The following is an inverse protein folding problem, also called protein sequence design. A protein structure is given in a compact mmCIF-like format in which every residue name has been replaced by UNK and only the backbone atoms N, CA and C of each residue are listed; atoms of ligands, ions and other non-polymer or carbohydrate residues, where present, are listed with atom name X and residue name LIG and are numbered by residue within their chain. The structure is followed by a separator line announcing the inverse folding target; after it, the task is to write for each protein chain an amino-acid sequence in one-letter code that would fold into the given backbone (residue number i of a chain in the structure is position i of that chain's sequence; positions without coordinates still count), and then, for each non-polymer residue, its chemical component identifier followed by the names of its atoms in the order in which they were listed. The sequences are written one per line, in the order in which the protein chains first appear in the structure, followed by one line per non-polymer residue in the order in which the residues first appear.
data_IF_392851681316
#
_entry.id   IF_392851681316
#
_cell.length_a   1.000
_cell.length_b   1.000
_cell.length_c   1.000
_cell.angle_alpha   90.00
_cell.angle_beta   90.00
_cell.angle_gamma   90.00
#
_symmetry.space_group_name_H-M   'P 1'
#
loop_
_entity.id
_entity.type
_entity.pdbx_description
1 polymer ?
#
# COMPACT_ATOMS: atom_id res chain seq x y z
N UNK A 1 16.21 36.28 1.13
CA UNK A 1 17.18 34.58 1.89
C UNK A 1 16.38 33.70 1.28
N UNK A 2 16.86 32.67 0.35
CA UNK A 2 15.93 31.64 0.53
C UNK A 2 16.76 30.19 0.62
N UNK A 3 15.56 30.10 1.28
CA UNK A 3 15.92 28.80 2.01
C UNK A 3 16.16 27.20 1.27
N UNK A 4 17.48 26.72 1.43
CA UNK A 4 17.59 25.36 0.66
C UNK A 4 16.54 24.37 0.63
N UNK A 5 16.26 23.72 -0.14
CA UNK A 5 15.79 22.28 -0.12
C UNK A 5 16.10 21.34 0.52
N UNK A 6 15.33 20.58 1.36
CA UNK A 6 15.56 19.19 2.02
C UNK A 6 16.42 18.28 1.37
N UNK A 7 17.53 17.69 2.09
CA UNK A 7 18.19 16.72 1.58
C UNK A 7 17.51 15.60 0.79
N UNK A 8 18.40 15.88 -0.26
CA UNK A 8 17.87 14.10 -0.96
C UNK A 8 18.60 13.07 0.01
N UNK A 9 17.71 11.77 -0.07
CA UNK A 9 18.65 10.38 0.01
C UNK A 9 19.85 10.39 -0.51
N UNK A 10 20.48 10.00 0.09
CA UNK A 10 22.09 10.03 -0.91
C UNK A 10 21.56 8.47 -1.66
N UNK A 11 22.64 8.48 -3.15
CA UNK A 11 22.21 7.14 -3.82
C UNK A 11 23.16 6.05 -3.06
N UNK A 12 22.60 4.56 -3.20
CA UNK A 12 23.14 3.85 -2.80
C UNK A 12 24.72 3.54 -3.28
N UNK A 13 25.51 3.71 -2.57
CA UNK A 13 26.98 3.00 -2.78
C UNK A 13 27.39 1.92 -2.62
N UNK A 14 28.15 1.44 -3.33
CA UNK A 14 28.89 0.11 -3.13
C UNK A 14 29.52 -0.54 -2.03
N UNK A 15 28.16 -1.17 -1.52
CA UNK A 15 29.07 -1.87 0.03
C UNK A 15 28.50 -2.79 0.35
N UNK A 16 28.77 -2.87 1.82
CA UNK A 16 28.44 -3.91 2.36
C UNK A 16 26.79 -4.99 2.34
N UNK A 17 26.59 -6.36 2.37
CA UNK A 17 25.67 -6.70 2.42
C UNK A 17 24.99 -5.84 3.65
N UNK A 18 23.54 -5.48 3.10
CA UNK A 18 22.37 -4.81 4.26
C UNK A 18 21.97 -5.74 4.81
N UNK A 19 22.79 -6.17 6.40
CA UNK A 19 22.28 -7.40 7.53
C UNK A 19 20.78 -6.84 7.75
N UNK A 20 19.81 -8.11 7.74
CA UNK A 20 18.98 -8.51 8.11
C UNK A 20 18.96 -7.67 10.00
N UNK A 21 18.06 -6.49 9.80
CA UNK A 21 17.73 -5.79 11.48
C UNK A 21 16.80 -6.23 11.98
N UNK A 22 16.20 -6.82 13.04
CA UNK A 22 15.56 -6.95 14.05
C UNK A 22 15.55 -6.64 15.63
N UNK A 23 14.13 -6.16 16.08
CA UNK A 23 14.24 -5.55 17.60
C UNK A 23 12.67 -5.43 17.55
N UNK A 24 12.53 -5.66 18.62
CA UNK A 24 11.18 -5.30 19.67
C UNK A 24 11.02 -3.51 19.98
N UNK A 25 9.76 -3.01 19.56
CA UNK A 25 9.74 -1.65 19.75
C UNK A 25 9.20 -1.30 21.04
N UNK A 26 9.21 -0.53 21.75
CA UNK A 26 8.76 -0.43 22.93
C UNK A 26 7.25 -0.54 23.31
N UNK A 27 6.39 -0.48 22.34
CA UNK A 27 4.87 -1.48 22.72
C UNK A 27 4.75 -2.77 22.62
N UNK A 28 5.93 -2.97 22.07
CA UNK A 28 5.75 -4.81 21.95
C UNK A 28 5.69 -5.26 20.07
N UNK A 29 5.31 -4.56 19.53
CA UNK A 29 5.78 -4.24 17.99
C UNK A 29 7.01 -4.94 17.86
N UNK A 30 7.42 -5.68 16.89
CA UNK A 30 8.43 -6.47 15.85
C UNK A 30 8.69 -5.22 14.68
N UNK A 31 9.90 -4.60 14.52
CA UNK A 31 10.57 -3.76 13.47
C UNK A 31 11.32 -4.97 12.87
N UNK A 32 11.08 -5.07 10.95
CA UNK A 32 11.98 -6.02 10.70
C UNK A 32 12.71 -5.01 9.45
N UNK A 33 13.93 -4.88 8.92
CA UNK A 33 14.15 -4.02 8.19
C UNK A 33 15.62 -4.88 7.38
N UNK A 34 15.31 -4.78 6.08
CA UNK A 34 16.56 -5.44 5.11
C UNK A 34 16.22 -4.21 3.82
N UNK A 35 17.36 -3.53 3.98
CA UNK A 35 17.36 -2.57 2.61
C UNK A 35 15.93 -1.67 2.39
N UNK A 36 15.49 -1.66 1.76
CA UNK A 36 14.57 -0.52 1.03
C UNK A 36 13.31 -1.26 2.01
N UNK A 37 13.40 -2.43 2.28
CA UNK A 37 11.80 -3.12 3.04
C UNK A 37 12.49 -3.02 4.29
N UNK A 38 10.75 -2.14 5.12
CA UNK A 38 10.80 -1.64 6.55
C UNK A 38 9.53 -2.28 6.91
N UNK A 39 9.41 -3.53 7.85
CA UNK A 39 8.07 -3.63 8.72
C UNK A 39 8.33 -3.06 9.49
N UNK A 40 6.75 -2.96 10.48
CA UNK A 40 6.30 -2.64 11.61
C UNK A 40 5.09 -3.90 11.80
N UNK A 41 4.91 -4.53 12.60
CA UNK A 41 4.39 -5.88 12.55
C UNK A 41 3.86 -6.15 14.16
N UNK A 42 2.57 -5.76 14.29
CA UNK A 42 1.55 -6.39 15.45
C UNK A 42 0.71 -7.33 15.44
N UNK A 43 0.68 -7.92 16.24
CA UNK A 43 -0.57 -8.92 16.46
C UNK A 43 -1.00 -8.65 18.25
N UNK A 44 -2.50 -9.77 18.67
CA UNK A 44 -3.13 -9.88 19.62
C UNK A 44 -3.54 -11.15 19.65
N UNK A 45 -2.59 -11.76 20.66
CA UNK A 45 -2.86 -13.41 21.18
C UNK A 45 -2.24 -13.72 22.22
N UNK A 46 -2.24 -15.23 22.74
CA UNK A 46 -1.55 -14.98 23.68
C UNK A 46 -0.07 -14.85 23.83
N UNK A 47 0.17 -14.68 25.09
CA UNK A 47 1.79 -14.47 24.49
C UNK A 47 2.54 -15.23 24.06
N UNK A 48 2.50 -16.69 24.19
CA UNK A 48 3.83 -17.64 24.02
C UNK A 48 3.42 -18.11 21.99
N UNK A 49 2.05 -17.49 21.78
CA UNK A 49 1.85 -17.93 20.14
C UNK A 49 2.14 -16.69 19.66
N UNK A 50 1.97 -15.60 20.30
CA UNK A 50 2.52 -14.14 19.91
C UNK A 50 4.13 -14.20 19.24
N UNK A 51 4.49 -14.79 20.61
CA UNK A 51 6.27 -15.24 20.25
C UNK A 51 6.68 -15.82 19.11
N UNK A 52 5.55 -16.85 19.28
CA UNK A 52 6.75 -17.82 18.19
C UNK A 52 5.71 -17.50 16.59
N UNK A 53 4.62 -17.16 16.63
CA UNK A 53 4.84 -15.70 15.42
C UNK A 53 5.39 -15.32 14.80
N UNK A 54 5.91 -14.63 16.19
CA UNK A 54 7.38 -13.05 15.72
C UNK A 54 8.31 -13.73 15.09
N UNK A 55 8.78 -15.12 15.50
CA UNK A 55 9.74 -15.96 15.40
C UNK A 55 9.71 -16.07 13.80
N UNK A 56 8.14 -17.30 13.57
CA UNK A 56 7.96 -17.14 12.12
C UNK A 56 8.46 -15.81 11.73
N UNK A 57 7.80 -14.72 11.53
CA UNK A 57 7.98 -13.81 10.79
C UNK A 57 9.03 -13.10 10.65
N UNK A 58 10.09 -13.32 11.31
CA UNK A 58 11.55 -13.29 11.44
C UNK A 58 11.79 -13.90 9.96
N UNK A 59 11.65 -15.64 10.42
CA UNK A 59 12.06 -16.56 9.71
C UNK A 59 11.52 -16.50 7.88
N UNK A 60 10.54 -16.01 8.13
CA UNK A 60 9.46 -15.78 6.68
C UNK A 60 10.31 -14.28 6.08
N UNK A 61 11.00 -13.41 6.33
CA UNK A 61 11.39 -12.09 6.27
C UNK A 61 12.60 -12.29 5.58
N UNK A 62 13.65 -13.62 6.18
CA UNK A 62 14.87 -13.76 5.91
C UNK A 62 15.27 -14.29 4.45
N UNK A 63 15.99 -13.73 3.64
CA UNK A 63 16.45 -13.85 1.96
C UNK A 63 15.11 -13.38 1.05
N UNK A 64 13.99 -12.54 1.70
CA UNK A 64 12.91 -12.03 0.68
C UNK A 64 13.63 -11.01 -0.03
N UNK A 65 14.38 -10.52 0.00
CA UNK A 65 15.24 -8.82 -0.57
C UNK A 65 16.20 -9.25 -1.55
N UNK A 66 16.66 -10.80 -1.17
CA UNK A 66 17.66 -11.32 -1.84
C UNK A 66 17.12 -11.79 -3.54
N UNK A 67 15.82 -12.64 -2.99
CA UNK A 67 15.29 -13.44 -3.62
C UNK A 67 14.14 -12.47 -4.87
N UNK A 68 13.99 -11.45 -4.12
CA UNK A 68 13.50 -10.35 -5.03
C UNK A 68 14.20 -9.91 -5.68
N UNK A 69 15.43 -9.44 -5.44
CA UNK A 69 16.53 -9.21 -6.23
C UNK A 69 16.77 -9.26 -7.62
N UNK A 70 16.97 -10.94 -7.63
CA UNK A 70 17.63 -12.06 -8.61
C UNK A 70 16.44 -12.25 -9.43
N UNK A 71 14.93 -11.95 -9.13
CA UNK A 71 13.46 -11.99 -10.15
C UNK A 71 13.87 -10.43 -10.55
N UNK A 72 14.46 -9.50 -9.96
CA UNK A 72 13.63 -8.19 -10.54
C UNK A 72 13.69 -8.15 -11.80
N UNK A 73 14.41 -8.43 -12.92
CA UNK A 73 14.42 -8.52 -14.43
C UNK A 73 12.49 -8.86 -14.98
N UNK A 74 12.99 -10.01 -14.29
CA UNK A 74 11.36 -10.51 -14.69
C UNK A 74 10.20 -9.67 -14.30
N UNK A 75 10.02 -9.31 -12.77
CA UNK A 75 8.93 -8.50 -11.98
C UNK A 75 8.94 -7.06 -12.62
N UNK A 76 9.82 -6.56 -13.27
CA UNK A 76 10.40 -5.16 -13.59
C UNK A 76 9.30 -4.99 -15.60
N UNK A 77 8.68 -6.11 -16.11
CA UNK A 77 8.59 -6.08 -17.31
C UNK A 77 7.03 -6.24 -16.90
N UNK A 78 5.96 -5.05 -18.17
CA UNK A 78 5.08 -5.45 -18.35
C UNK A 78 4.49 -7.13 -18.38
N UNK A 79 3.14 -6.93 -17.81
CA UNK A 79 2.74 -8.58 -18.06
C UNK A 79 1.99 -8.07 -19.57
N UNK A 80 2.45 -9.49 -20.44
CA UNK A 80 2.10 -9.50 -21.63
C UNK A 80 1.74 -11.03 -22.13
N UNK A 81 2.01 -12.16 -21.12
CA UNK A 81 1.61 -13.60 -21.31
C UNK A 81 2.21 -14.46 -20.38
N UNK A 82 2.10 -15.22 -19.72
CA UNK A 82 2.21 -16.42 -18.38
C UNK A 82 3.72 -15.89 -17.95
N UNK A 83 3.57 -14.78 -16.94
CA UNK A 83 4.55 -14.66 -16.26
C UNK A 83 5.29 -15.52 -15.41
N UNK A 84 6.63 -15.90 -15.04
CA UNK A 84 7.01 -16.96 -13.81
C UNK A 84 7.82 -15.66 -13.26
N UNK A 85 7.66 -16.39 -12.01
CA UNK A 85 8.58 -15.96 -10.77
C UNK A 85 9.29 -17.44 -10.82
N UNK A 86 11.13 -17.05 -9.95
CA UNK A 86 11.56 -18.00 -9.47
C UNK A 86 11.22 -17.70 -7.71
N UNK A 87 10.56 -17.08 -6.94
CA UNK A 87 10.32 -17.03 -5.52
C UNK A 87 8.39 -16.60 -5.39
N UNK A 88 7.98 -17.43 -4.59
CA UNK A 88 6.74 -17.29 -3.87
C UNK A 88 6.03 -15.50 -3.80
N UNK A 89 7.17 -14.91 -3.39
CA UNK A 89 6.81 -13.12 -3.77
C UNK A 89 6.57 -12.78 -4.75
N UNK A 90 7.54 -13.28 -5.75
CA UNK A 90 7.45 -12.92 -6.93
C UNK A 90 5.75 -13.18 -7.80
N UNK A 91 5.54 -14.35 -7.17
CA UNK A 91 4.19 -15.25 -7.81
C UNK A 91 3.39 -14.42 -7.44
N UNK A 92 3.41 -13.36 -5.89
CA UNK A 92 1.83 -13.03 -5.56
C UNK A 92 2.05 -11.69 -6.22
N UNK A 93 3.03 -11.14 -6.32
CA UNK A 93 3.01 -9.82 -7.26
C UNK A 93 2.31 -10.11 -8.43
N UNK A 94 2.79 -10.91 -9.06
CA UNK A 94 2.46 -11.78 -10.22
C UNK A 94 0.77 -11.49 -10.33
N UNK A 95 0.25 -12.54 -9.65
CA UNK A 95 -0.82 -12.55 -9.39
C UNK A 95 -1.71 -11.53 -9.17
N UNK A 96 -1.18 -10.75 -8.18
CA UNK A 96 -2.33 -9.37 -8.06
C UNK A 96 -2.08 -8.64 -9.11
N UNK A 97 -1.24 -8.21 -9.73
CA UNK A 97 -1.01 -7.19 -11.27
C UNK A 97 -1.75 -8.13 -12.57
N UNK A 98 -1.84 -9.42 -12.44
CA UNK A 98 -2.15 -9.86 -13.97
C UNK A 98 -3.61 -10.07 -13.66
N UNK A 99 -4.63 -9.77 -12.86
CA UNK A 99 -6.17 -9.53 -12.35
C UNK A 99 -6.12 -8.50 -13.35
N UNK A 100 -5.67 -7.33 -14.06
CA UNK A 100 -5.41 -5.86 -14.40
C UNK A 100 -4.89 -5.57 -15.63
N UNK A 101 -3.96 -6.67 -15.99
CA UNK A 101 -3.29 -6.92 -17.30
C UNK A 101 -3.90 -6.41 -18.46
N UNK A 102 -5.16 -6.76 -18.98
CA UNK A 102 -5.61 -7.03 -20.16
C UNK A 102 -6.41 -5.66 -20.16
N UNK A 103 -6.34 -5.03 -19.44
CA UNK A 103 -6.72 -3.24 -20.06
C UNK A 103 -6.25 -2.21 -19.60
N UNK A 104 -5.16 -2.52 -18.21
CA UNK A 104 -3.94 -1.84 -17.87
C UNK A 104 -2.42 -2.11 -18.01
N UNK A 105 -1.75 -0.93 -18.26
CA UNK A 105 -0.32 -1.39 -18.25
C UNK A 105 -0.31 -1.34 -16.86
N UNK A 106 0.68 -2.24 -16.47
CA UNK A 106 1.06 -2.76 -15.36
C UNK A 106 2.28 -4.07 -15.34
N UNK A 107 3.28 -3.63 -14.45
CA UNK A 107 4.34 -4.62 -14.01
C UNK A 107 4.00 -5.16 -12.69
N UNK A 108 4.57 -6.76 -12.37
CA UNK A 108 4.32 -7.04 -11.30
C UNK A 108 4.94 -5.99 -9.43
N UNK A 109 5.90 -5.01 -10.37
CA UNK A 109 6.40 -3.94 -9.53
C UNK A 109 5.21 -3.17 -8.50
N UNK A 110 4.14 -2.69 -9.22
CA UNK A 110 2.86 -2.07 -8.67
C UNK A 110 2.51 -2.57 -7.35
N UNK A 111 2.54 -4.16 -7.09
CA UNK A 111 2.29 -4.71 -5.77
C UNK A 111 3.55 -4.82 -4.78
N UNK A 112 5.08 -4.87 -4.74
CA UNK A 112 5.84 -5.29 -4.35
C UNK A 112 6.47 -4.97 -3.06
N UNK A 113 5.99 -3.99 -2.36
CA UNK A 113 6.05 -3.74 -1.24
C UNK A 113 5.21 -4.78 0.01
N UNK A 114 3.58 -4.42 -0.44
CA UNK A 114 2.98 -5.46 0.02
C UNK A 114 2.66 -7.04 -0.25
N UNK A 115 3.43 -7.49 -1.63
CA UNK A 115 3.47 -8.89 -1.37
C UNK A 115 4.49 -9.37 -0.78
N UNK A 116 5.33 -8.40 -0.37
CA UNK A 116 6.27 -9.03 1.18
C UNK A 116 5.34 -9.13 2.17
N UNK A 117 4.65 -8.32 2.56
CA UNK A 117 3.89 -8.00 4.08
C UNK A 117 3.01 -9.13 4.02
N UNK A 118 2.25 -9.43 2.64
CA UNK A 118 1.41 -10.52 2.63
C UNK A 118 2.44 -11.66 3.01
N UNK A 119 3.30 -12.08 2.17
CA UNK A 119 4.27 -13.07 2.65
C UNK A 119 4.62 -13.37 3.83
N UNK A 120 5.22 -12.25 4.80
CA UNK A 120 5.62 -12.69 5.86
C UNK A 120 4.37 -12.46 7.06
N UNK A 121 3.66 -12.06 6.82
CA UNK A 121 2.23 -12.10 7.58
C UNK A 121 1.73 -13.34 7.37
N UNK A 122 1.72 -14.44 6.17
CA UNK A 122 1.28 -15.68 5.89
C UNK A 122 1.90 -16.30 6.60
N UNK A 123 3.25 -16.78 6.58
CA UNK A 123 4.28 -17.33 7.26
C UNK A 123 3.87 -17.07 9.13
N UNK A 124 3.64 -16.02 9.13
CA UNK A 124 3.61 -15.79 10.38
C UNK A 124 2.59 -16.19 11.83
N UNK A 125 1.30 -16.22 10.73
CA UNK A 125 0.56 -16.79 11.11
C UNK A 125 0.15 -18.10 11.07
N UNK A 126 0.68 -19.03 9.88
CA UNK A 126 0.28 -20.50 9.74
C UNK A 126 0.82 -21.58 11.11
N UNK A 127 -0.43 -21.99 11.32
CA UNK A 127 -0.57 -23.16 12.43
C UNK A 127 -0.43 -21.97 13.52
N UNK A 128 -0.98 -20.86 13.90
CA UNK A 128 -0.98 -20.10 15.02
C UNK A 128 -2.12 -19.49 15.52
N UNK A 129 -2.36 -19.47 16.75
CA UNK A 129 -3.84 -19.17 17.27
C UNK A 129 -3.42 -18.09 17.79
N UNK A 130 -3.49 -16.76 16.52
CA UNK A 130 -3.70 -15.20 16.57
C UNK A 130 -4.83 -14.21 16.27
N UNK A 131 -4.98 -13.90 17.29
CA UNK A 131 -6.57 -13.35 17.15
C UNK A 131 -6.68 -12.09 15.79
N UNK A 132 -5.80 -11.39 15.63
CA UNK A 132 -5.54 -10.10 15.02
C UNK A 132 -3.92 -9.97 14.52
N UNK A 133 -3.78 -9.71 13.47
CA UNK A 133 -2.13 -9.78 13.17
C UNK A 133 -2.55 -8.56 11.81
N UNK A 134 -0.84 -7.98 11.61
CA UNK A 134 -1.06 -7.04 10.68
C UNK A 134 0.75 -6.68 10.60
N UNK A 135 1.02 -6.48 9.12
CA UNK A 135 2.21 -6.12 8.70
C UNK A 135 2.32 -5.02 7.75
N UNK A 136 3.17 -4.02 8.48
CA UNK A 136 3.10 -2.55 7.76
C UNK A 136 4.39 -2.28 7.24
N UNK A 137 3.60 -2.07 5.64
CA UNK A 137 5.26 -1.42 4.81
C UNK A 137 5.33 -0.80 4.08
N UNK A 138 5.57 0.64 4.69
CA UNK A 138 5.88 2.04 4.12
C UNK A 138 4.39 2.94 4.21
N UNK A 139 3.42 2.15 4.88
CA UNK A 139 2.09 2.48 5.13
C UNK A 139 0.53 1.74 4.64
N UNK A 140 1.49 0.62 3.72
CA UNK A 140 0.54 -0.57 3.33
C UNK A 140 0.43 -1.76 3.90
N UNK A 141 -0.94 -2.16 4.30
CA UNK A 141 -1.12 -2.94 5.37
C UNK A 141 -1.52 -4.28 5.52
N UNK A 142 -0.96 -5.50 5.04
CA UNK A 142 -1.52 -7.02 5.11
C UNK A 142 -2.09 -6.97 6.62
N UNK A 143 -3.09 -7.61 6.68
CA UNK A 143 -4.05 -7.85 7.58
C UNK A 143 -4.59 -9.48 7.93
N UNK A 144 -4.37 -10.17 9.58
CA UNK A 144 -5.49 -11.36 9.68
C UNK A 144 -6.30 -10.88 10.38
N UNK A 145 -7.55 -11.22 10.58
CA UNK A 145 -8.59 -10.98 11.36
C UNK A 145 -9.12 -12.37 11.70
N UNK A 146 -9.37 -12.53 12.54
CA UNK A 146 -9.89 -14.10 12.84
C UNK A 146 -11.35 -13.45 12.98
N UNK A 147 -12.03 -14.96 12.88
CA UNK A 147 -13.67 -14.74 13.37
C UNK A 147 -13.99 -14.16 14.58
N UNK A 148 -14.84 -12.99 14.18
CA UNK A 148 -15.60 -12.38 15.43
C UNK A 148 -14.61 -10.76 16.01
N UNK A 149 -13.17 -11.04 15.20
CA UNK A 149 -12.40 -9.81 15.66
C UNK A 149 -12.54 -8.98 14.13
N UNK A 150 -12.09 -7.65 14.83
CA UNK A 150 -12.22 -6.36 14.03
C UNK A 150 -11.20 -5.57 14.49
N UNK A 151 -10.69 -4.80 13.50
CA UNK A 151 -9.43 -3.95 13.16
C UNK A 151 -9.57 -2.76 13.13
N UNK A 152 -9.16 -1.36 13.70
CA UNK A 152 -9.10 0.15 12.98
C UNK A 152 -7.87 0.12 12.69
N UNK A 153 -7.81 0.75 11.11
CA UNK A 153 -7.15 1.02 10.25
C UNK A 153 -6.82 2.20 9.63
N UNK A 154 -5.61 3.32 10.39
CA UNK A 154 -5.40 4.96 10.32
C UNK A 154 -5.33 4.99 9.04
N UNK A 155 -6.24 5.87 8.35
CA UNK A 155 -6.15 6.69 6.71
C UNK A 155 -5.35 7.71 7.02
N UNK A 156 -4.45 7.76 6.77
CA UNK A 156 -3.70 9.24 6.75
C UNK A 156 -3.68 10.07 5.73
N UNK A 157 -4.58 10.35 4.56
CA UNK A 157 -4.58 11.55 3.90
C UNK A 157 -3.30 12.48 3.86
N UNK A 158 -2.65 12.53 3.06
CA UNK A 158 -1.55 13.71 2.79
C UNK A 158 -1.78 14.60 2.52
N UNK A 159 -2.93 15.65 3.12
CA UNK A 159 -3.21 16.72 2.49
C UNK A 159 -3.41 17.00 3.87
N UNK A 160 -3.29 18.78 3.62
CA UNK A 160 -2.50 19.43 5.02
C UNK A 160 -4.45 19.95 5.48
N UNK A 161 -5.03 19.33 6.52
CA UNK A 161 -6.06 19.87 7.20
C UNK A 161 -7.53 20.14 6.64
N UNK A 162 -7.96 19.35 6.04
CA UNK A 162 -9.55 19.28 5.72
C UNK A 162 -10.46 18.31 5.67
N UNK A 163 -9.26 16.57 5.88
CA UNK A 163 -10.51 15.43 5.80
C UNK A 163 -10.13 15.04 7.51
N UNK A 164 -10.81 15.11 8.32
CA UNK A 164 -10.74 14.47 9.56
C UNK A 164 -9.75 13.14 9.46
N UNK A 165 -8.64 13.05 10.04
CA UNK A 165 -7.82 12.11 9.98
C UNK A 165 -8.66 10.59 10.27
N UNK A 166 -9.58 10.05 9.48
CA UNK A 166 -10.17 8.86 9.08
C UNK A 166 -9.43 7.59 9.42
N UNK A 167 -10.20 6.75 10.07
CA UNK A 167 -9.61 5.61 10.42
C UNK A 167 -11.30 4.49 9.60
N UNK A 168 -10.18 3.67 8.91
CA UNK A 168 -11.58 2.26 8.39
C UNK A 168 -11.17 0.93 9.28
N UNK A 169 -12.81 0.62 10.42
CA UNK A 169 -12.96 -0.52 10.70
C UNK A 169 -13.33 -1.42 9.83
N UNK A 170 -12.38 -2.13 9.96
CA UNK A 170 -12.69 -3.98 9.17
C UNK A 170 -12.88 -4.83 10.06
N UNK A 171 -13.59 -5.44 10.10
CA UNK A 171 -14.38 -6.81 10.10
C UNK A 171 -13.61 -8.22 9.64
N UNK A 172 -13.78 -9.33 10.19
CA UNK A 172 -13.26 -10.41 9.56
C UNK A 172 -14.01 -10.77 8.36
N UNK A 173 -15.58 -10.49 8.35
CA UNK A 173 -17.03 -10.45 7.84
C UNK A 173 -16.33 -10.06 6.42
N UNK A 174 -16.19 -9.21 6.51
CA UNK A 174 -15.73 -8.04 5.09
C UNK A 174 -14.66 -8.65 3.93
N UNK A 175 -14.10 -10.05 4.55
CA UNK A 175 -13.12 -10.19 3.62
C UNK A 175 -12.22 -9.47 3.36
N UNK A 176 -11.67 -8.38 3.78
CA UNK A 176 -10.61 -7.30 3.73
C UNK A 176 -9.43 -7.79 4.36
N UNK A 177 -8.64 -8.03 3.63
CA UNK A 177 -7.20 -8.69 4.34
C UNK A 177 -5.99 -7.75 4.16
N UNK A 178 -6.45 -6.84 2.72
CA UNK A 178 -5.46 -5.88 2.81
C UNK A 178 -6.26 -4.08 2.39
N UNK A 179 -5.07 -3.33 2.71
CA UNK A 179 -4.89 -2.15 2.75
C UNK A 179 -3.75 -0.98 2.30
N UNK A 180 -4.39 -0.85 1.10
CA UNK A 180 -2.85 0.15 0.22
C UNK A 180 -3.33 1.47 -0.12
N UNK A 181 -2.50 2.69 -0.42
CA UNK A 181 -2.57 3.69 -0.49
C UNK A 181 -1.94 4.44 -1.19
N UNK A 182 -2.62 4.92 -2.60
CA UNK A 182 -1.18 5.34 -3.80
C UNK A 182 -1.81 6.83 -4.50
N UNK A 183 -0.94 7.51 -4.99
CA UNK A 183 -1.16 8.98 -5.37
C UNK A 183 0.19 9.55 -5.87
N UNK A 184 0.07 10.54 -6.44
CA UNK A 184 0.96 11.44 -7.12
C UNK A 184 2.35 12.16 -6.62
N UNK A 185 1.80 12.82 -5.03
CA UNK A 185 2.98 12.73 -3.92
C UNK A 185 3.08 11.69 -3.24
N UNK A 186 3.28 10.42 -3.58
CA UNK A 186 3.65 9.86 -2.54
C UNK A 186 5.31 9.24 -2.87
N UNK A 187 5.81 8.05 -2.42
CA UNK A 187 6.86 7.13 -2.43
C UNK A 187 7.25 6.97 -3.57
N UNK A 188 6.23 5.81 -4.39
CA UNK A 188 6.12 5.61 -5.73
C UNK A 188 5.46 7.03 -7.23
N UNK A 189 5.84 6.72 -8.10
CA UNK A 189 5.96 7.67 -9.04
C UNK A 189 4.03 7.47 -9.61
N UNK A 190 3.27 8.52 -9.94
CA UNK A 190 2.32 8.05 -11.13
C UNK A 190 1.80 8.68 -11.85
N UNK A 191 1.19 8.12 -12.59
CA UNK A 191 1.01 8.51 -14.08
C UNK A 191 -0.67 9.88 -13.93
N UNK A 192 -1.32 9.69 -13.01
CA UNK A 192 -2.58 10.23 -12.34
C UNK A 192 -1.97 11.40 -11.10
N UNK A 193 -3.09 12.24 -10.75
CA UNK A 193 -2.91 13.25 -10.14
C UNK A 193 -3.57 13.32 -8.80
N UNK A 194 -4.49 12.08 -8.38
CA UNK A 194 -4.98 11.55 -7.30
C UNK A 194 -3.98 12.05 -6.16
N UNK A 195 -4.48 12.47 -4.89
CA UNK A 195 -3.75 12.83 -3.86
C UNK A 195 -3.50 11.47 -2.67
N UNK A 196 -4.96 11.50 -2.97
CA UNK A 196 -4.64 9.64 -2.00
C UNK A 196 -5.78 8.84 -3.20
N UNK A 197 -5.29 7.19 -3.33
CA UNK A 197 -6.77 6.41 -3.42
C UNK A 197 -5.75 4.94 -2.41
N UNK A 198 -7.22 4.85 -1.37
CA UNK A 198 -7.25 3.67 -0.77
C UNK A 198 -8.01 2.54 -1.06
N UNK A 199 -7.71 1.65 -1.16
CA UNK A 199 -8.40 0.45 -1.84
C UNK A 199 -8.21 -0.82 -0.51
N UNK A 200 -9.23 -1.11 -0.58
CA UNK A 200 -9.39 -2.43 0.05
C UNK A 200 -9.77 -3.58 -0.64
N UNK A 201 -9.16 -4.96 -0.28
CA UNK A 201 -8.91 -6.41 -1.30
C UNK A 201 -8.52 -7.29 0.03
N UNK A 202 -8.90 -8.12 -0.90
CA UNK A 202 -9.04 -9.87 -0.07
C UNK A 202 -7.06 -9.89 -0.27
N UNK A 203 -6.79 -9.48 -0.54
CA UNK A 203 -4.66 -9.70 -0.62
C UNK A 203 -4.45 -8.03 -0.47
N UNK A 204 -2.84 -8.06 0.52
CA UNK A 204 -2.60 -6.36 0.33
C UNK A 204 -2.16 -6.09 -0.86
N UNK A 205 -1.24 -7.32 -1.55
CA UNK A 205 -0.90 -7.34 -3.07
C UNK A 205 -1.75 -6.64 -4.19
N UNK A 206 -3.22 -7.22 -3.78
CA UNK A 206 -4.16 -6.60 -4.88
C UNK A 206 -4.74 -5.32 -4.44
N UNK A 207 -4.77 -4.90 -2.91
CA UNK A 207 -5.07 -3.54 -3.02
C UNK A 207 -4.13 -2.40 -3.36
N UNK A 208 -2.66 -2.86 -3.47
CA UNK A 208 -1.75 -2.08 -3.96
C UNK A 208 -1.39 -1.61 -5.35
N UNK A 209 -1.85 -3.13 -6.01
CA UNK A 209 -2.14 -2.98 -7.71
C UNK A 209 -3.21 -2.20 -8.09
N UNK A 210 -4.14 -2.10 -7.59
CA UNK A 210 -5.80 -1.79 -7.64
C UNK A 210 -5.54 -0.07 -7.23
N UNK A 211 -4.63 0.06 -6.09
CA UNK A 211 -4.37 1.06 -5.74
C UNK A 211 -4.15 2.13 -6.86
N UNK A 212 -2.94 1.81 -7.04
CA UNK A 212 -1.86 2.34 -8.36
C UNK A 212 -2.65 2.50 -9.62
N UNK A 213 -2.96 1.42 -10.07
CA UNK A 213 -4.18 2.04 -11.11
C UNK A 213 -5.42 2.77 -11.12
N UNK A 214 -6.03 2.99 -10.22
CA UNK A 214 -7.21 3.75 -9.69
C UNK A 214 -6.56 5.21 -10.05
N UNK A 215 -5.58 5.21 -8.89
CA UNK A 215 -4.83 6.34 -9.04
C UNK A 215 -3.96 7.39 -10.19
N UNK A 216 -4.01 6.26 -11.04
CA UNK A 216 -3.40 6.82 -12.16
C UNK A 216 -4.41 7.46 -13.51
N UNK A 217 -5.75 6.46 -13.24
CA UNK A 217 -6.82 7.14 -13.78
C UNK A 217 -7.84 8.00 -12.98
N UNK A 218 -7.18 8.80 -12.07
CA UNK A 218 -7.79 10.05 -11.15
C UNK A 218 -6.80 10.75 -12.12
N UNK A 219 -7.11 11.37 -13.31
CA UNK A 219 -6.53 12.29 -14.66
C UNK A 219 -7.37 12.89 -15.53
N UNK A 220 -7.01 14.59 -15.74
CA UNK A 220 -7.13 15.03 -16.97
C UNK A 220 -5.95 15.69 -17.82
N UNK A 221 -6.40 15.82 -18.99
CA UNK A 221 -5.16 16.82 -19.65
C UNK A 221 -5.40 18.54 -18.92
N UNK A 222 -4.60 19.10 -18.45
CA UNK A 222 -4.63 20.09 -18.36
C UNK A 222 -2.93 20.49 -17.94
N UNK A 223 -3.08 22.15 -18.57
CA UNK A 223 -1.74 22.72 -18.19
C UNK A 223 -1.17 23.09 -17.30
N UNK A 224 -1.86 23.20 -15.98
CA UNK A 224 -1.16 23.23 -14.46
C UNK A 224 -0.65 21.69 -13.81
N UNK A 225 -0.31 20.59 -15.09
CA UNK A 225 -0.14 19.48 -14.61
C UNK A 225 1.23 19.15 -14.93
N UNK A 226 2.44 18.97 -14.68
CA UNK A 226 3.82 18.45 -14.95
C UNK A 226 3.96 17.02 -15.39
N UNK A 227 4.10 16.68 -16.11
CA UNK A 227 4.75 15.81 -16.65
C UNK A 227 6.29 15.15 -16.77
N UNK A 228 7.49 14.24 -16.59
CA UNK A 228 8.47 13.86 -16.69
C UNK A 228 8.48 12.21 -17.29
N UNK A 229 9.20 11.86 -18.19
CA UNK A 229 9.55 10.72 -18.52
C UNK A 229 9.98 9.94 -17.26
N UNK A 230 9.67 8.59 -16.57
CA UNK A 230 9.92 8.10 -15.65
C UNK A 230 11.46 7.79 -15.54
N UNK A 231 12.11 7.17 -16.88
CA UNK A 231 13.36 6.84 -16.68
C UNK A 231 13.87 8.36 -16.81
N UNK A 232 13.37 9.61 -16.84
CA UNK A 232 14.62 10.31 -16.42
C UNK A 232 14.52 10.91 -15.41
N UNK A 233 13.90 10.50 -14.54
CA UNK A 233 13.70 11.05 -12.97
C UNK A 233 14.84 9.87 -11.64
N UNK A 234 14.34 8.46 -12.89
CA UNK A 234 14.64 7.50 -12.16
C UNK A 234 15.28 6.36 -12.89
N UNK A 235 16.70 6.41 -13.08
CA UNK A 235 17.01 5.22 -14.04
C UNK A 235 16.74 4.09 -13.98
N UNK A 236 16.41 3.38 -15.38
CA UNK A 236 15.88 1.95 -15.08
C UNK A 236 14.46 1.41 -14.24
N UNK A 237 13.61 2.20 -14.16
CA UNK A 237 12.26 2.50 -14.06
C UNK A 237 11.08 1.17 -14.83
N UNK A 238 10.61 0.55 -14.01
CA UNK A 238 9.98 -0.11 -14.83
C UNK A 238 8.91 0.95 -15.93
N UNK A 239 8.51 1.46 -15.19
CA UNK A 239 7.52 2.35 -15.99
C UNK A 239 8.17 3.17 -17.56
N UNK A 240 9.99 2.85 -17.45
CA UNK A 240 10.18 3.44 -19.11
C UNK A 240 10.18 4.83 -19.28
N UNK A 241 9.49 5.03 -20.19
CA UNK A 241 9.30 6.23 -21.37
C UNK A 241 7.37 6.85 -20.14
N UNK A 242 7.23 6.19 -19.93
CA UNK A 242 5.47 6.70 -19.53
C UNK A 242 5.70 8.07 -18.96
N UNK A 243 4.69 8.91 -18.83
CA UNK A 243 4.87 10.55 -18.33
C UNK A 243 4.37 10.01 -16.99
N UNK A 244 5.20 10.51 -16.13
CA UNK A 244 4.52 10.56 -14.81
C UNK A 244 4.30 11.62 -13.89
N UNK A 245 3.32 12.01 -13.37
CA UNK A 245 3.03 13.49 -12.98
C UNK A 245 4.41 13.73 -12.03
N UNK A 246 4.96 15.17 -12.15
CA UNK A 246 5.41 15.46 -11.13
C UNK A 246 5.47 16.99 -10.53
N UNK A 247 4.37 17.99 -10.64
CA UNK A 247 3.93 18.40 -10.43
C UNK A 247 2.33 18.80 -10.48
N UNK A 248 1.12 19.15 -9.71
CA UNK A 248 -0.20 19.36 -9.84
C UNK A 248 -0.85 21.24 -8.84
N UNK A 249 -0.44 22.59 -10.11
CA UNK A 249 -0.82 23.49 -10.01
C UNK A 249 -2.69 23.57 -9.42
N UNK A 250 -2.73 24.71 -9.41
CA UNK A 250 -4.19 24.78 -9.23
C UNK A 250 -5.56 24.30 -10.29
N UNK A 251 -6.44 23.38 -9.87
CA UNK A 251 -7.82 23.08 -10.49
C UNK A 251 -8.80 23.61 -9.83
N UNK A 252 -9.76 24.37 -10.96
CA UNK A 252 -10.78 23.77 -10.48
C UNK A 252 -12.27 23.33 -9.22
N UNK A 253 -12.89 23.24 -8.64
CA UNK A 253 -13.70 22.21 -8.37
C UNK A 253 -14.08 21.32 -9.58
N UNK A 254 -14.44 22.09 -10.44
CA UNK A 254 -15.23 21.04 -11.95
C UNK A 254 -14.24 19.93 -12.24
N UNK A 255 -12.87 20.72 -12.99
CA UNK A 255 -11.67 19.99 -13.51
C UNK A 255 -11.28 18.72 -11.99
N UNK A 256 -11.42 19.37 -10.86
CA UNK A 256 -11.32 18.08 -9.78
C UNK A 256 -11.69 17.06 -10.07
N UNK A 257 -13.39 17.45 -10.31
CA UNK A 257 -14.63 16.35 -10.01
C UNK A 257 -14.47 15.61 -11.47
N UNK A 258 -13.82 16.05 -12.38
CA UNK A 258 -13.79 15.36 -13.82
C UNK A 258 -12.96 14.40 -13.58
N UNK A 259 -11.59 14.70 -13.25
CA UNK A 259 -10.48 13.69 -12.53
C UNK A 259 -10.96 12.52 -11.99
N UNK A 260 -11.51 12.79 -10.89
CA UNK A 260 -12.40 12.06 -10.14
C UNK A 260 -13.41 11.01 -10.45
N UNK A 261 -13.49 11.74 -11.55
CA UNK A 261 -14.85 10.85 -12.32
C UNK A 261 -14.23 9.56 -13.25
N UNK A 262 -13.31 9.42 -13.28
CA UNK A 262 -12.60 8.86 -14.64
C UNK A 262 -11.80 7.48 -13.32
N UNK A 263 -11.54 7.84 -12.08
CA UNK A 263 -10.78 6.97 -11.42
C UNK A 263 -11.81 6.27 -10.65
N UNK A 264 -12.98 6.64 -10.60
CA UNK A 264 -14.05 6.26 -10.07
C UNK A 264 -14.61 5.01 -11.06
N UNK A 265 -14.57 5.16 -12.46
CA UNK A 265 -14.92 4.38 -13.64
C UNK A 265 -14.15 3.20 -12.54
N UNK A 266 -13.01 3.37 -13.01
CA UNK A 266 -12.14 2.14 -13.23
C UNK A 266 -12.47 1.40 -11.79
N UNK A 267 -12.46 2.41 -10.65
CA UNK A 267 -12.71 1.58 -9.34
C UNK A 267 -14.18 0.82 -9.36
N UNK A 268 -14.75 1.10 -9.90
CA UNK A 268 -16.12 0.63 -9.98
C UNK A 268 -16.34 -0.47 -10.92
N UNK A 269 -15.39 -0.57 -12.17
CA UNK A 269 -14.96 -2.00 -12.62
C UNK A 269 -14.36 -2.97 -11.94
N UNK A 270 -12.88 -2.40 -11.30
CA UNK A 270 -12.58 -3.34 -10.09
C UNK A 270 -13.50 -3.85 -9.42
N UNK A 271 -14.29 -3.21 -8.76
CA UNK A 271 -15.68 -3.67 -7.71
C UNK A 271 -16.22 -4.67 -8.00
N UNK A 272 -16.97 -4.36 -9.66
CA UNK A 272 -17.56 -5.34 -10.57
C UNK A 272 -16.75 -6.65 -10.66
N UNK A 273 -15.74 -6.34 -10.81
CA UNK A 273 -14.77 -7.80 -11.11
C UNK A 273 -14.67 -8.69 -10.01
N UNK A 274 -14.94 -7.89 -8.67
CA UNK A 274 -14.71 -8.55 -7.31
C UNK A 274 -13.26 -8.53 -7.09
N UNK A 275 -12.36 -7.62 -8.08
CA UNK A 275 -10.91 -7.64 -7.91
C UNK A 275 -10.33 -6.89 -6.37
N UNK A 276 -11.45 -5.93 -5.55
CA UNK A 276 -11.69 -4.98 -4.72
C UNK A 276 -12.62 -4.79 -3.84
N UNK A 277 -12.62 -4.66 -2.54
CA UNK A 277 -14.02 -4.73 -1.58
C UNK A 277 -14.21 -3.42 -1.78
N UNK A 278 -13.65 -2.06 -1.90
CA UNK A 278 -14.63 -1.06 -1.91
C UNK A 278 -12.51 -0.18 -2.10
N UNK A 279 -13.30 1.45 -2.30
CA UNK A 279 -12.31 2.38 -2.49
C UNK A 279 -12.23 3.87 -2.42
N UNK A 280 -11.59 4.61 -1.86
CA UNK A 280 -11.77 5.98 -1.47
C UNK A 280 -10.82 6.78 -2.20
N UNK A 281 -10.92 7.72 -3.29
CA UNK A 281 -10.49 8.25 -3.70
C UNK A 281 -10.43 9.60 -3.14
N UNK A 282 -9.69 10.48 -3.58
CA UNK A 282 -9.08 11.99 -2.67
C UNK A 282 -8.33 12.77 -3.77
N UNK A 283 -8.88 13.71 -3.92
CA UNK A 283 -8.30 14.83 -4.42
C UNK A 283 -8.54 16.49 -4.57
N UNK A 284 -7.69 17.20 -4.01
CA UNK A 284 -7.77 18.45 -2.94
C UNK A 284 -8.90 17.97 -1.86
N UNK A 285 -9.96 18.38 -1.81
CA UNK A 285 -10.94 18.91 -0.85
C UNK A 285 -12.36 17.57 -1.31
N UNK A 286 -12.20 17.04 -2.55
CA UNK A 286 -13.50 15.78 -3.32
C UNK A 286 -12.91 14.46 -2.81
N UNK A 287 -13.75 13.77 -2.32
CA UNK A 287 -14.24 12.67 -1.93
C UNK A 287 -15.05 11.82 -2.95
N UNK A 288 -14.55 10.34 -3.86
CA UNK A 288 -15.14 9.67 -4.22
C UNK A 288 -15.40 8.44 -3.19
N UNK A 289 -16.47 7.23 -2.84
CA UNK A 289 -16.51 6.17 -2.30
C UNK A 289 -17.46 5.31 -3.39
N UNK A 290 -16.49 4.04 -3.28
CA UNK A 290 -16.63 2.93 -4.21
C UNK A 290 -16.83 2.07 -3.39
N UNK A 291 -18.19 0.71 -3.74
CA UNK A 291 -18.62 0.09 -2.88
C UNK A 291 -19.34 0.03 -1.04
N UNK A 292 -19.31 -0.73 -0.48
CA UNK A 292 -20.03 -0.36 0.16
C UNK A 292 -19.36 -0.59 1.80
N UNK A 293 -18.52 0.33 1.59
CA UNK A 293 -17.46 0.81 2.61
C UNK A 293 -17.37 2.00 3.50
N UNK A 294 -18.24 3.10 2.86
CA UNK A 294 -18.78 4.45 4.03
C UNK A 294 -18.84 4.03 4.86
N UNK A 295 -19.54 3.08 5.33
CA UNK A 295 -20.19 2.78 6.65
C UNK A 295 -18.66 2.60 7.90
N UNK A 296 -17.73 2.32 7.27
CA UNK A 296 -16.16 1.69 7.92
C UNK A 296 -15.40 2.61 8.16
N UNK A 297 -16.00 4.18 7.50
CA UNK A 297 -14.79 5.13 7.51
C UNK A 297 -15.60 6.02 9.30
N UNK A 298 -14.43 6.12 10.27
CA UNK A 298 -14.41 6.75 11.57
C UNK A 298 -13.93 8.11 11.80
N UNK A 299 -14.25 9.00 12.42
CA UNK A 299 -13.94 10.10 12.65
C UNK A 299 -13.51 9.89 13.80
N UNK A 300 -11.33 10.81 13.53
CA UNK A 300 -10.97 10.64 14.86
C UNK A 300 -10.84 12.07 15.58
N UNK A 301 -11.41 12.72 15.48
CA UNK A 301 -11.84 14.07 15.80
C UNK A 301 -12.41 13.39 17.36
N UNK A 302 -11.50 13.08 18.32
CA UNK A 302 -12.58 12.81 20.08
C UNK A 302 -11.83 12.02 20.50
N UNK A 303 -10.27 10.81 20.21
CA UNK A 303 -10.39 9.98 21.02
C UNK A 303 -9.34 10.40 21.91
N UNK A 304 -8.70 11.46 21.97
CA UNK A 304 -7.39 11.38 22.52
C UNK A 304 -7.45 11.66 24.11
N UNK A 305 -8.61 11.66 24.83
CA UNK A 305 -9.30 11.00 26.19
C UNK A 305 -9.41 9.97 26.79
N UNK A 306 -9.70 8.79 25.83
CA UNK A 306 -10.66 7.91 26.54
C UNK A 306 -9.59 6.42 26.37
N UNK A 307 -8.65 6.48 25.54
CA UNK A 307 -7.71 5.14 24.96
C UNK A 307 -6.72 4.99 26.95
N UNK A 308 -7.08 4.99 28.20
CA UNK A 308 -6.03 4.02 28.88
C UNK A 308 -6.41 2.84 29.36
N UNK A 309 -7.62 2.22 28.65
CA UNK A 309 -8.50 1.05 29.50
C UNK A 309 -9.02 -0.07 28.43
N UNK A 310 -8.65 -0.50 26.98
CA UNK A 310 -9.18 -1.48 26.14
C UNK A 310 -8.27 -1.39 25.09
N UNK A 311 -7.36 -2.81 24.91
CA UNK A 311 -6.43 -3.11 24.37
C UNK A 311 -7.43 -3.10 22.91
N UNK A 312 -7.50 -2.09 22.34
CA UNK A 312 -7.88 -1.81 20.83
C UNK A 312 -6.92 -1.26 20.07
N UNK A 313 -6.12 -2.39 19.24
CA UNK A 313 -5.23 -2.21 18.25
C UNK A 313 -5.09 -1.04 17.42
N UNK A 314 -4.66 0.24 17.22
CA UNK A 314 -4.55 0.70 16.32
C UNK A 314 -3.19 0.38 15.31
N UNK A 315 -3.67 0.66 14.08
CA UNK A 315 -2.37 0.48 12.92
C UNK A 315 -2.20 1.80 12.69
N UNK A 316 -1.24 2.08 12.98
CA UNK A 316 -0.52 3.63 11.92
C UNK A 316 0.30 3.16 11.06
#
# INVERSE_FOLDING_TARGET
MISSPPDQPASPGNGTPQTLQAGLLKDGRLHLQNGPIDLIIGALGEPEELRKAYMQAYDGFDGLLEALADDFESLSRPITSEPKSKCGVGDRMINAASRFSEEHFVTPMAAVAVAVADTVLSVMVTSRRVKRAYVNNGGDIALHIAEGEEMTVGVVPQVEALVPQGAIKISASMGARGVATSGWSGRSMSLGIADAVTVLAESAAAADAAATLIANDVDLEHPAIERARANSLVEGSDLGDLLVTTAVGSLTENEVSEALASGEETAQEFLDSGAIIGAFLIKDRQMRIVGDVRHCLQSMAGKNQESRGNGGGFVQ
#
